data_IF_556922534076
#
_entry.id   IF_556922534076
#
_cell.length_a   1.000
_cell.length_b   1.000
_cell.length_c   1.000
_cell.angle_alpha   90.00
_cell.angle_beta   90.00
_cell.angle_gamma   90.00
#
_symmetry.space_group_name_H-M   'P 1'
#
loop_
_entity.id
_entity.type
_entity.pdbx_description
1 polymer ?
#
# COMPACT_ATOMS: atom_id res chain seq x y z
N UNK A 1 11.68 -9.51 -17.60
CA UNK A 1 11.77 -10.63 -16.47
C UNK A 1 10.59 -11.40 -16.12
N UNK A 2 10.33 -12.28 -16.05
CA UNK A 2 8.92 -13.12 -15.71
C UNK A 2 9.40 -13.40 -14.43
N UNK A 3 8.28 -12.90 -13.52
CA UNK A 3 7.83 -13.40 -11.92
C UNK A 3 6.77 -14.54 -12.33
N UNK A 4 7.26 -15.40 -11.86
CA UNK A 4 6.65 -16.49 -11.50
C UNK A 4 5.80 -16.43 -10.35
N UNK A 5 5.90 -15.68 -9.23
CA UNK A 5 5.10 -15.38 -8.16
C UNK A 5 4.92 -14.27 -8.25
N UNK A 6 3.49 -13.36 -8.47
CA UNK A 6 2.87 -11.98 -8.34
C UNK A 6 2.84 -11.31 -7.16
N UNK A 7 2.64 -12.39 -5.76
CA UNK A 7 2.15 -12.11 -4.65
C UNK A 7 2.26 -13.17 -3.76
N UNK A 8 2.92 -12.57 -2.31
CA UNK A 8 3.27 -13.52 -1.51
C UNK A 8 2.22 -13.25 -0.08
N UNK A 9 2.04 -14.00 0.87
CA UNK A 9 0.81 -13.61 1.73
C UNK A 9 1.21 -14.44 2.83
N UNK A 10 1.21 -13.66 3.92
CA UNK A 10 1.09 -14.45 5.40
C UNK A 10 0.27 -14.21 6.14
N UNK A 11 -0.68 -15.77 6.49
CA UNK A 11 -2.11 -15.86 7.63
C UNK A 11 -1.11 -15.39 9.06
N UNK A 12 -2.22 -14.60 9.33
CA UNK A 12 -1.65 -14.37 10.92
C UNK A 12 -0.82 -14.07 11.56
N UNK A 13 -0.02 -12.84 10.41
CA UNK A 13 1.51 -12.54 10.60
C UNK A 13 1.72 -12.01 11.71
N UNK A 14 0.26 -10.76 12.32
CA UNK A 14 1.19 -10.28 13.46
C UNK A 14 -0.40 -10.22 14.39
N UNK A 15 -0.25 -10.25 15.51
CA UNK A 15 -1.17 -10.40 16.78
C UNK A 15 -2.26 -9.28 17.00
N UNK A 16 -3.50 -9.37 17.64
CA UNK A 16 -4.27 -8.38 18.07
C UNK A 16 -3.59 -7.35 18.62
N UNK A 17 -2.42 -7.19 19.47
CA UNK A 17 -1.74 -6.33 19.99
C UNK A 17 -1.07 -5.53 19.55
N UNK A 18 -0.51 -6.03 18.33
CA UNK A 18 0.41 -5.36 17.56
C UNK A 18 -0.63 -4.41 16.38
N UNK A 19 -1.85 -4.94 15.77
CA UNK A 19 -2.91 -4.54 15.22
C UNK A 19 -3.30 -3.35 16.06
N UNK A 20 -3.79 -3.61 17.36
CA UNK A 20 -4.26 -2.27 18.31
C UNK A 20 -3.57 -1.27 18.41
N UNK A 21 -2.13 -1.50 18.48
CA UNK A 21 -1.20 -0.73 18.92
C UNK A 21 -1.17 0.62 17.81
N UNK A 22 -1.32 -0.18 16.56
CA UNK A 22 -0.89 0.96 15.37
C UNK A 22 -2.64 1.49 14.83
N UNK A 23 -3.67 0.96 15.57
CA UNK A 23 -4.98 1.62 15.05
C UNK A 23 -4.95 2.61 16.38
N UNK A 24 -4.18 2.80 17.59
CA UNK A 24 -4.33 3.86 18.46
C UNK A 24 -3.88 4.71 18.05
N UNK A 25 -2.03 4.40 17.49
CA UNK A 25 -1.55 5.57 16.86
C UNK A 25 -2.38 6.79 16.12
N UNK A 26 -3.18 5.77 15.05
CA UNK A 26 -3.73 6.54 13.86
C UNK A 26 -5.11 6.94 14.63
N UNK A 27 -5.52 6.98 15.74
CA UNK A 27 -7.03 7.27 16.31
C UNK A 27 -6.20 9.53 16.91
N UNK A 28 -5.23 9.30 17.17
CA UNK A 28 -4.34 10.55 17.45
C UNK A 28 -4.33 11.14 16.44
N UNK A 29 -3.60 10.72 14.84
CA UNK A 29 -3.76 11.21 14.16
C UNK A 29 -4.83 12.26 13.08
N UNK A 30 -4.71 12.88 12.57
CA UNK A 30 -5.32 13.82 11.39
C UNK A 30 -6.10 13.01 10.52
N UNK A 31 -7.08 12.75 9.43
CA UNK A 31 -7.55 11.79 8.47
C UNK A 31 -7.43 12.82 7.25
N UNK A 32 -6.98 12.65 6.34
CA UNK A 32 -7.41 13.45 4.85
C UNK A 32 -7.80 12.15 3.76
N UNK A 33 -8.80 12.92 3.05
CA UNK A 33 -9.34 12.19 2.46
C UNK A 33 -8.38 11.39 1.25
N UNK A 34 -7.52 10.17 0.98
CA UNK A 34 -7.73 9.59 -0.07
C UNK A 34 -7.25 9.83 -1.26
N UNK A 35 -6.00 10.31 -1.93
CA UNK A 35 -6.10 10.88 -3.26
C UNK A 35 -5.36 9.71 -4.44
N UNK A 36 -5.62 10.28 -5.53
CA UNK A 36 -5.26 9.56 -6.94
C UNK A 36 -4.27 10.68 -7.02
N UNK A 37 -2.94 9.74 -7.90
CA UNK A 37 -2.30 10.60 -8.64
C UNK A 37 -2.69 10.32 -10.01
N UNK A 38 -2.72 11.70 -10.84
CA UNK A 38 -3.45 11.75 -12.37
C UNK A 38 -2.80 10.87 -13.41
N UNK A 39 -3.33 10.52 -14.24
CA UNK A 39 -2.39 10.47 -15.29
C UNK A 39 -1.90 11.71 -16.23
N UNK A 40 -1.06 11.36 -16.87
CA UNK A 40 0.39 11.97 -17.40
C UNK A 40 -0.53 13.02 -18.45
N UNK A 41 -1.16 11.97 -19.22
CA UNK A 41 -2.40 12.96 -19.96
C UNK A 41 -3.31 14.51 -19.46
N UNK A 42 -3.28 14.48 -18.26
CA UNK A 42 -4.37 15.31 -17.63
C UNK A 42 -3.24 16.46 -17.59
N UNK A 43 -2.04 16.11 -17.24
CA UNK A 43 -1.27 17.07 -16.75
C UNK A 43 -0.88 18.60 -17.50
N UNK A 44 -1.70 19.40 -18.46
CA UNK A 44 -1.30 20.27 -18.95
C UNK A 44 -1.06 21.47 -18.21
N UNK A 45 -1.53 21.90 -17.06
CA UNK A 45 -1.11 22.72 -16.03
C UNK A 45 -0.03 22.12 -14.75
N UNK A 46 0.71 23.18 -14.67
CA UNK A 46 1.81 23.28 -13.64
C UNK A 46 1.55 23.36 -12.10
N UNK A 47 0.40 23.70 -11.56
CA UNK A 47 -0.18 23.11 -10.63
C UNK A 47 -0.30 21.89 -10.03
N UNK A 48 0.19 21.03 -9.69
CA UNK A 48 0.21 20.08 -8.74
C UNK A 48 -0.98 19.57 -7.79
N UNK A 49 -2.02 19.72 -8.49
CA UNK A 49 -3.36 19.75 -7.75
C UNK A 49 -3.89 18.17 -7.69
N UNK A 50 -4.10 17.46 -6.57
CA UNK A 50 -4.30 16.11 -6.62
C UNK A 50 -5.82 15.95 -6.20
N UNK A 51 -6.37 15.73 -7.65
CA UNK A 51 -7.93 16.31 -7.40
C UNK A 51 -8.32 14.66 -6.88
N UNK A 52 -9.05 14.94 -5.55
CA UNK A 52 -10.15 14.22 -5.66
C UNK A 52 -10.80 13.23 -6.02
N UNK A 53 -10.47 12.26 -6.36
CA UNK A 53 -11.59 11.55 -7.51
C UNK A 53 -11.97 10.39 -7.11
N UNK A 54 -13.14 10.79 -6.70
CA UNK A 54 -13.90 9.42 -5.25
C UNK A 54 -14.63 8.72 -6.20
N UNK A 55 -14.81 8.82 -7.49
CA UNK A 55 -15.10 7.45 -7.80
C UNK A 55 -13.80 6.26 -8.42
N UNK A 56 -12.75 7.03 -8.44
CA UNK A 56 -11.64 5.60 -7.88
C UNK A 56 -11.40 5.81 -6.45
N UNK A 57 -11.37 6.53 -5.90
CA UNK A 57 -10.95 6.21 -4.23
C UNK A 57 -11.56 6.88 -3.32
N UNK A 58 -12.59 6.54 -2.69
CA UNK A 58 -12.93 7.28 -1.29
C UNK A 58 -12.43 6.23 -0.29
N UNK A 59 -11.60 6.60 0.56
CA UNK A 59 -10.83 6.41 1.98
C UNK A 59 -10.35 7.56 2.70
N UNK A 60 -10.71 7.16 3.84
CA UNK A 60 -9.77 8.01 4.95
C UNK A 60 -8.62 7.69 5.35
N UNK A 61 -6.98 8.74 5.23
CA UNK A 61 -5.57 8.00 5.46
C UNK A 61 -5.60 9.13 6.90
N UNK A 62 -4.41 8.39 7.07
CA UNK A 62 -3.25 9.35 7.68
C UNK A 62 -1.83 8.43 7.84
N UNK A 63 -0.78 9.44 7.78
CA UNK A 63 0.76 8.36 7.78
C UNK A 63 1.12 8.43 9.19
N UNK A 64 2.21 7.31 8.88
CA UNK A 64 2.42 6.88 10.17
C UNK A 64 3.81 6.35 10.20
N UNK A 65 4.56 6.80 10.88
CA UNK A 65 5.91 6.77 10.45
C UNK A 65 6.82 6.23 12.01
N UNK A 66 6.49 4.94 12.40
CA UNK A 66 7.08 4.30 13.71
C UNK A 66 8.30 3.65 13.64
N UNK A 67 9.39 3.35 13.86
CA UNK A 67 10.46 3.03 13.84
C UNK A 67 9.88 1.40 13.96
N UNK A 68 9.63 1.20 15.05
CA UNK A 68 9.13 -0.17 15.33
C UNK A 68 7.85 -1.00 14.60
N UNK A 69 7.77 -0.57 13.86
CA UNK A 69 6.56 -0.91 12.83
C UNK A 69 7.22 -1.57 11.48
N UNK A 70 8.14 -0.83 11.13
CA UNK A 70 9.16 -1.23 10.60
C UNK A 70 10.31 -2.52 10.77
N UNK A 71 10.62 -2.43 12.05
CA UNK A 71 11.61 -3.46 12.60
C UNK A 71 10.67 -4.78 12.79
N UNK A 72 9.25 -4.81 12.72
CA UNK A 72 8.63 -6.12 12.57
C UNK A 72 7.83 -6.51 11.26
N UNK A 73 7.86 -5.19 10.80
CA UNK A 73 7.59 -5.84 8.85
C UNK A 73 9.02 -6.54 8.10
N UNK A 74 9.72 -5.78 8.23
CA UNK A 74 10.69 -6.47 7.33
C UNK A 74 11.63 -7.42 7.29
N UNK A 75 11.52 -8.06 8.09
CA UNK A 75 11.73 -9.56 8.26
C UNK A 75 10.85 -10.28 7.90
N UNK A 76 9.70 -9.89 7.82
CA UNK A 76 8.47 -10.38 6.46
C UNK A 76 8.68 -10.01 5.31
N UNK A 77 9.36 -9.28 5.28
CA UNK A 77 9.06 -8.50 3.46
C UNK A 77 10.39 -9.78 2.58
N UNK A 78 11.66 -9.82 3.62
CA UNK A 78 12.77 -10.13 3.24
C UNK A 78 12.61 -11.65 2.85
N UNK A 79 11.38 -12.51 3.83
CA UNK A 79 11.08 -13.81 3.49
C UNK A 79 10.38 -13.56 2.54
N UNK A 80 9.25 -12.99 1.79
CA UNK A 80 8.21 -12.88 0.85
C UNK A 80 9.27 -12.42 -0.11
N UNK A 81 10.14 -11.62 -0.88
CA UNK A 81 11.38 -11.55 -1.31
C UNK A 81 11.70 -13.02 -1.70
N UNK A 82 12.54 -13.32 -0.62
CA UNK A 82 13.57 -14.80 -0.90
C UNK A 82 12.30 -15.80 -1.42
N UNK A 83 11.13 -15.66 -0.65
CA UNK A 83 10.47 -17.09 -1.10
C UNK A 83 9.80 -16.95 -2.66
N UNK A 84 9.53 -15.94 -3.06
CA UNK A 84 8.82 -15.89 -4.13
C UNK A 84 9.89 -15.70 -4.99
N UNK A 85 10.81 -15.59 -5.46
CA UNK A 85 12.00 -15.01 -5.67
C UNK A 85 12.15 -14.37 -6.50
N UNK A 86 11.90 -12.69 -5.78
CA UNK A 86 11.72 -11.42 -6.29
C UNK A 86 13.24 -11.47 -6.43
N UNK A 87 14.15 -11.58 -5.54
CA UNK A 87 15.22 -10.87 -5.28
C UNK A 87 15.49 -9.41 -5.47
N UNK A 88 14.71 -8.79 -4.88
CA UNK A 88 15.22 -7.25 -4.64
C UNK A 88 16.15 -7.08 -3.60
N UNK A 89 16.67 -5.86 -4.27
CA UNK A 89 17.71 -5.05 -3.14
C UNK A 89 16.41 -4.04 -2.73
N UNK A 90 16.20 -3.92 -1.28
CA UNK A 90 14.96 -3.29 -0.13
C UNK A 90 16.53 -2.42 0.90
N UNK A 91 16.21 -1.38 0.46
CA UNK A 91 17.09 -0.29 0.61
C UNK A 91 16.35 0.87 1.96
N UNK A 92 14.73 1.19 1.55
CA UNK A 92 14.11 1.85 2.19
C UNK A 92 12.65 1.84 2.20
N UNK A 93 12.06 2.13 2.88
CA UNK A 93 11.17 2.24 2.94
C UNK A 93 10.52 3.54 2.99
N UNK A 94 8.81 3.22 2.37
CA UNK A 94 8.10 4.85 2.46
C UNK A 94 7.51 5.07 3.87
N UNK A 95 6.70 5.75 3.71
CA UNK A 95 5.74 6.38 5.02
C UNK A 95 4.84 5.27 4.63
N UNK A 96 4.08 4.27 6.11
CA UNK A 96 3.03 3.73 6.33
C UNK A 96 1.75 4.36 6.14
N UNK A 97 0.72 4.17 5.34
CA UNK A 97 -0.16 4.98 5.02
C UNK A 97 -1.31 3.95 5.45
N UNK A 98 -1.60 4.36 7.09
CA UNK A 98 -2.95 3.52 7.55
C UNK A 98 -4.16 4.12 6.89
N UNK A 99 -4.74 3.14 6.25
CA UNK A 99 -6.24 3.83 5.34
C UNK A 99 -7.28 2.74 6.48
N UNK A 100 -8.49 3.72 6.74
CA UNK A 100 -9.78 3.62 6.89
C UNK A 100 -10.66 3.56 5.87
N UNK A 101 -11.90 2.29 5.40
CA UNK A 101 -12.62 2.54 4.79
C UNK A 101 -13.66 2.32 5.78
N UNK A 102 -14.76 2.83 5.67
CA UNK A 102 -16.06 3.17 5.97
C UNK A 102 -16.89 2.26 4.98
N UNK A 103 -18.27 1.86 5.45
CA UNK A 103 -19.40 1.70 4.44
C UNK A 103 -19.42 2.42 3.51
N UNK A 104 -19.53 1.64 1.80
CA UNK A 104 -19.20 2.15 0.77
C UNK A 104 -18.16 3.18 -0.20
N UNK A 105 -17.16 2.75 0.86
CA UNK A 105 -15.90 3.17 0.45
C UNK A 105 -15.24 2.17 0.03
N UNK A 106 -14.08 2.90 -0.99
CA UNK A 106 -13.48 1.87 -2.12
C UNK A 106 -12.24 2.72 -2.68
N UNK A 107 -11.11 1.68 -2.94
CA UNK A 107 -10.39 1.94 -3.97
C UNK A 107 -10.15 0.95 -5.10
N UNK A 108 -10.33 1.52 -5.95
CA UNK A 108 -10.87 0.73 -7.21
C UNK A 108 -9.51 0.39 -7.73
N UNK A 109 -9.17 -0.17 -9.33
CA UNK A 109 -8.62 -0.96 -9.44
C UNK A 109 -7.43 -0.03 -10.10
N UNK A 110 -5.83 0.09 -9.57
CA UNK A 110 -4.43 0.70 -9.62
C UNK A 110 -3.82 -0.26 -9.51
N UNK A 111 -2.42 0.85 -9.84
CA UNK A 111 -0.89 -0.05 -9.97
C UNK A 111 -0.65 0.83 -8.84
N UNK A 112 0.62 0.28 -8.35
CA UNK A 112 0.92 0.58 -6.91
C UNK A 112 1.99 1.00 -7.25
N UNK A 113 2.66 0.32 -8.34
CA UNK A 113 4.08 0.57 -8.74
C UNK A 113 3.94 2.55 -9.61
N UNK A 114 4.92 2.89 -9.59
CA UNK A 114 5.34 4.12 -10.04
C UNK A 114 6.20 3.64 -11.69
N UNK A 115 5.19 4.56 -12.66
CA UNK A 115 6.03 4.34 -13.86
C UNK A 115 7.66 4.67 -14.41
N UNK A 116 7.82 5.68 -13.14
CA UNK A 116 8.97 6.54 -12.89
C UNK A 116 9.84 6.67 -11.40
N UNK A 117 10.99 7.00 -11.84
CA UNK A 117 11.32 7.11 -10.42
C UNK A 117 11.33 7.96 -9.01
N UNK A 118 11.52 8.18 -8.10
CA UNK A 118 10.94 9.38 -7.37
C UNK A 118 11.37 10.38 -7.47
N UNK A 119 10.84 11.70 -8.07
CA UNK A 119 11.12 12.77 -8.33
C UNK A 119 11.67 13.66 -7.10
N UNK A 120 12.17 13.46 -6.19
CA UNK A 120 12.44 14.07 -5.07
C UNK A 120 13.78 14.78 -4.16
N UNK A 121 14.29 15.64 -5.09
CA UNK A 121 15.66 15.92 -4.30
C UNK A 121 16.01 16.52 -3.21
N UNK A 122 14.86 17.01 -2.36
CA UNK A 122 14.95 17.15 -1.18
C UNK A 122 15.17 16.04 -0.26
N UNK A 123 15.31 14.71 -1.02
CA UNK A 123 15.08 13.43 0.03
C UNK A 123 16.15 12.73 -0.45
N UNK A 124 17.10 12.24 -0.35
CA UNK A 124 18.24 11.54 -1.00
C UNK A 124 18.05 10.15 -1.17
N UNK A 125 16.95 9.98 0.49
CA UNK A 125 16.78 8.28 0.72
C UNK A 125 16.32 7.79 0.06
N UNK A 126 14.84 8.34 -0.77
CA UNK A 126 14.03 7.63 -2.20
C UNK A 126 14.37 8.52 -2.99
N UNK A 127 15.03 9.56 -3.80
CA UNK A 127 15.36 10.22 -4.73
C UNK A 127 16.31 9.17 -5.91
N UNK A 128 15.50 9.14 -7.14
CA UNK A 128 15.82 8.57 -8.29
C UNK A 128 15.52 6.90 -7.71
N UNK A 129 14.87 6.57 -6.66
CA UNK A 129 14.37 4.74 -6.84
C UNK A 129 13.34 4.64 -7.09
N UNK A 130 13.00 3.18 -7.15
CA UNK A 130 11.67 2.75 -8.01
C UNK A 130 11.39 1.84 -6.80
N UNK A 131 9.79 2.15 -6.50
CA UNK A 131 8.43 1.38 -5.39
C UNK A 131 8.86 -0.19 -6.19
N UNK A 132 9.38 -0.96 -5.87
CA UNK A 132 9.64 -2.64 -6.10
C UNK A 132 8.49 -3.28 -5.43
N UNK A 133 8.52 -3.03 -4.51
CA UNK A 133 7.61 -3.94 -3.39
C UNK A 133 6.54 -3.00 -2.79
N UNK A 134 5.06 -3.54 -2.83
CA UNK A 134 4.00 -2.97 -2.20
C UNK A 134 3.50 -4.01 -1.12
N UNK A 135 3.20 -3.69 -0.09
CA UNK A 135 2.14 -4.39 0.92
C UNK A 135 1.18 -3.58 1.33
N UNK A 136 0.12 -4.62 1.95
CA UNK A 136 -1.01 -4.02 2.96
C UNK A 136 -1.08 -5.43 4.49
N UNK A 137 -1.25 -4.29 5.13
CA UNK A 137 -1.76 -4.88 6.31
C UNK A 137 -3.09 -5.27 6.74
N UNK A 138 -3.90 -6.00 6.55
CA UNK A 138 -5.31 -6.10 7.42
C UNK A 138 -5.08 -6.02 8.60
N UNK A 139 -5.52 -4.97 9.83
CA UNK A 139 -5.62 -4.39 11.19
C UNK A 139 -6.88 -4.71 11.66
N UNK A 140 -8.05 -5.32 10.90
CA UNK A 140 -9.02 -5.48 11.71
C UNK A 140 -9.90 -6.72 11.76
N UNK A 141 -10.06 -7.27 12.74
CA UNK A 141 -10.60 -8.62 12.94
C UNK A 141 -11.68 -9.13 11.84
N UNK A 142 -11.72 -9.77 10.68
CA UNK A 142 -12.30 -10.54 9.42
C UNK A 142 -13.66 -10.32 9.70
N UNK A 143 -13.92 -11.10 10.87
CA UNK A 143 -15.60 -11.03 11.72
C UNK A 143 -16.35 -10.37 11.80
N UNK A 144 -15.66 -8.78 11.97
CA UNK A 144 -16.44 -7.68 12.41
C UNK A 144 -16.49 -6.43 11.17
N UNK A 145 -16.40 -7.22 9.83
CA UNK A 145 -16.73 -6.16 8.70
C UNK A 145 -17.42 -7.17 7.92
N UNK A 146 -17.82 -6.80 6.73
CA UNK A 146 -18.17 -7.32 5.75
C UNK A 146 -17.58 -6.33 4.11
N UNK A 147 -17.41 -7.59 3.10
CA UNK A 147 -17.17 -6.86 2.09
C UNK A 147 -15.43 -6.50 2.32
N UNK A 148 -14.99 -4.66 1.56
CA UNK A 148 -13.36 -4.88 1.97
C UNK A 148 -12.48 -5.83 1.15
N UNK A 149 -12.91 -6.66 0.26
CA UNK A 149 -12.11 -7.26 -0.74
C UNK A 149 -10.65 -6.86 -0.95
N UNK A 150 -9.51 -7.44 -1.00
CA UNK A 150 -8.53 -7.06 -1.75
C UNK A 150 -7.94 -8.37 -3.11
N UNK A 151 -8.71 -7.56 -4.35
CA UNK A 151 -8.49 -8.15 -5.10
C UNK A 151 -6.79 -7.72 -5.94
N UNK A 152 -6.75 -8.72 -6.65
CA UNK A 152 -5.68 -9.23 -7.43
C UNK A 152 -6.01 -9.15 -8.68
N UNK A 153 -5.16 -8.79 -10.25
CA UNK A 153 -5.61 -9.23 -11.49
C UNK A 153 -4.30 -9.25 -12.10
N UNK A 154 -3.61 -10.67 -12.38
CA UNK A 154 -2.33 -11.07 -12.98
C UNK A 154 -2.58 -11.13 -14.72
N UNK A 155 -1.56 -10.87 -15.46
CA UNK A 155 -1.63 -10.72 -16.71
C UNK A 155 -1.78 -12.51 -17.14
N UNK A 156 -2.82 -12.72 -17.86
CA UNK A 156 -3.16 -13.82 -17.55
C UNK A 156 -3.97 -14.39 -16.93
N UNK A 157 -4.09 -14.40 -16.19
CA UNK A 157 -5.24 -15.09 -14.95
C UNK A 157 -6.69 -14.96 -15.73
N UNK A 158 -7.79 -16.49 -15.46
CA UNK A 158 -8.64 -16.43 -16.35
C UNK A 158 -9.42 -15.66 -14.98
N UNK A 159 -9.19 -15.48 -13.64
CA UNK A 159 -10.51 -15.10 -12.79
C UNK A 159 -9.49 -14.26 -12.13
N UNK A 160 -10.26 -12.90 -11.06
CA UNK A 160 -9.20 -12.14 -10.46
C UNK A 160 -8.96 -13.06 -8.99
N UNK A 161 -8.03 -12.90 -8.26
CA UNK A 161 -7.60 -13.63 -7.13
C UNK A 161 -8.29 -12.73 -5.96
N UNK A 162 -8.95 -13.38 -5.47
CA UNK A 162 -9.61 -12.71 -3.25
C UNK A 162 -8.24 -12.96 -2.62
N UNK A 163 -7.63 -11.98 -2.06
CA UNK A 163 -6.64 -12.20 -0.76
C UNK A 163 -7.65 -11.84 0.66
N UNK A 164 -8.06 -12.73 1.44
CA UNK A 164 -8.88 -12.45 2.31
C UNK A 164 -7.96 -12.59 3.98
#
# INVERSE_FOLDING_TARGET
MYLDNYYYYFSKAFNDKFCDSIKEIAKNKTFDKGVVSKKKAEMKDSNHQFKKNLSLRDSDICWINEPWIYDCIYPLLQEANKMADWNYEVDCFEDLQFTRYKKNQHYDWHFDNLAMPFNNPSDPSIHGKYRKISFSINLSDPKKYEGGQLLFEFPGAEENKIVE
#
